data_IF_614639364328
#
_entry.id   IF_614639364328
#
_cell.length_a   1.000
_cell.length_b   1.000
_cell.length_c   1.000
_cell.angle_alpha   90.00
_cell.angle_beta   90.00
_cell.angle_gamma   90.00
#
_symmetry.space_group_name_H-M   'P 1'
#
loop_
_entity.id
_entity.type
_entity.pdbx_description
1 polymer ?
#
# COMPACT_ATOMS: atom_id res chain seq x y z
N UNK A 1 24.57 5.01 1.02
CA UNK A 1 23.53 4.60 1.89
C UNK A 1 22.02 3.87 1.63
N UNK A 2 21.23 3.46 1.74
CA UNK A 2 19.87 3.38 1.09
C UNK A 2 18.78 4.23 2.45
N UNK A 3 18.80 5.06 1.96
CA UNK A 3 17.50 5.93 2.79
C UNK A 3 15.75 5.66 2.22
N UNK A 4 15.46 4.26 3.18
CA UNK A 4 13.93 4.23 3.09
C UNK A 4 12.88 5.20 3.57
N UNK A 5 12.60 5.79 2.79
CA UNK A 5 11.45 6.66 3.58
C UNK A 5 9.87 6.10 3.55
N UNK A 6 9.08 6.33 4.85
CA UNK A 6 7.89 5.88 4.51
C UNK A 6 6.67 7.47 5.04
N UNK A 7 5.78 7.52 4.37
CA UNK A 7 4.72 8.36 5.44
C UNK A 7 3.27 7.82 5.53
N UNK A 8 2.28 7.95 6.27
CA UNK A 8 0.94 7.63 6.83
C UNK A 8 0.48 9.09 6.35
N UNK A 9 -0.87 9.02 5.66
CA UNK A 9 -2.27 9.56 6.03
C UNK A 9 -3.21 8.88 6.97
N UNK A 10 -4.15 9.47 7.07
CA UNK A 10 -5.04 9.18 7.55
C UNK A 10 -6.81 10.38 6.87
N UNK A 11 -7.75 9.36 6.92
CA UNK A 11 -9.02 10.47 6.58
C UNK A 11 -9.97 9.65 6.47
N UNK A 12 -10.91 10.14 5.98
CA UNK A 12 -12.57 9.24 5.99
C UNK A 12 -13.13 9.78 4.68
N UNK A 13 -13.64 8.65 4.02
CA UNK A 13 -14.61 8.73 3.01
C UNK A 13 -16.18 8.48 3.45
N UNK A 14 -16.88 9.78 3.64
CA UNK A 14 -18.20 9.52 4.38
C UNK A 14 -17.79 9.12 5.97
N UNK A 15 -18.26 8.11 6.73
CA UNK A 15 -18.17 8.05 7.83
C UNK A 15 -17.24 6.57 7.56
N UNK A 16 -16.28 5.87 6.74
CA UNK A 16 -15.48 4.96 6.44
C UNK A 16 -13.94 5.55 6.69
N UNK A 17 -13.35 4.99 7.89
CA UNK A 17 -11.73 5.52 7.86
C UNK A 17 -11.06 4.58 7.26
N UNK A 18 -10.07 5.75 6.32
CA UNK A 18 -9.47 5.26 5.43
C UNK A 18 -7.85 5.68 5.49
N UNK A 19 -6.98 5.12 5.02
CA UNK A 19 -5.70 4.81 6.10
C UNK A 19 -4.71 5.04 5.04
N UNK A 20 -3.74 5.93 3.95
CA UNK A 20 -3.20 5.79 2.87
C UNK A 20 -1.47 5.15 3.66
N UNK A 21 -0.90 4.55 3.36
CA UNK A 21 0.65 4.27 3.86
C UNK A 21 1.62 4.38 2.28
N UNK A 22 2.32 5.02 2.18
CA UNK A 22 3.65 5.56 1.14
C UNK A 22 4.62 5.22 1.93
N UNK A 23 5.65 4.40 0.86
CA UNK A 23 7.05 3.81 1.13
C UNK A 23 8.06 4.09 -0.07
N UNK A 24 8.94 4.93 -0.09
CA UNK A 24 9.73 4.79 -0.88
C UNK A 24 11.41 4.14 -0.50
N UNK A 25 12.08 4.03 -1.85
CA UNK A 25 13.33 3.89 -1.56
C UNK A 25 14.06 4.18 -3.00
N UNK A 26 14.95 5.13 -3.12
CA UNK A 26 15.88 6.04 -3.89
C UNK A 26 16.93 5.93 -3.75
N UNK A 27 18.28 5.90 -4.15
CA UNK A 27 19.39 6.17 -4.12
C UNK A 27 19.93 7.72 -3.88
N UNK A 28 18.85 8.52 -5.19
CA UNK A 28 18.98 10.25 -4.72
C UNK A 28 18.38 10.45 -3.39
N UNK A 29 17.55 9.88 -2.90
CA UNK A 29 16.47 9.97 -1.37
C UNK A 29 15.66 10.57 -1.95
N UNK A 30 15.07 10.71 -2.67
CA UNK A 30 13.73 11.19 -3.59
C UNK A 30 12.35 10.27 -2.52
N UNK A 31 11.67 10.89 -2.05
CA UNK A 31 10.44 10.53 -1.49
C UNK A 31 8.96 10.76 -2.18
N UNK A 32 8.71 11.07 -3.27
CA UNK A 32 8.31 11.40 -4.27
C UNK A 32 7.31 10.22 -5.44
N UNK A 33 6.52 10.63 -5.73
CA UNK A 33 6.34 9.87 -7.42
C UNK A 33 7.16 9.04 -8.24
N UNK A 34 7.97 10.10 -8.36
CA UNK A 34 9.41 9.91 -8.90
C UNK A 34 10.36 9.03 -8.51
N UNK A 35 10.23 8.45 -7.18
CA UNK A 35 11.37 7.61 -6.76
C UNK A 35 11.41 6.30 -7.57
N UNK A 36 12.31 5.84 -7.62
CA UNK A 36 12.88 4.49 -8.11
C UNK A 36 12.22 2.86 -7.95
N UNK A 37 12.12 3.43 -7.07
CA UNK A 37 10.73 1.95 -6.05
C UNK A 37 9.57 2.79 -5.48
N UNK A 38 8.39 2.82 -5.67
CA UNK A 38 7.79 3.75 -4.69
C UNK A 38 6.41 2.15 -4.13
N UNK A 39 5.75 2.52 -3.15
CA UNK A 39 4.70 1.86 -2.64
C UNK A 39 3.22 2.77 -2.30
N UNK A 40 2.30 2.09 -2.80
CA UNK A 40 1.72 3.50 -2.12
C UNK A 40 0.39 1.99 -1.57
N UNK A 41 -0.20 1.84 -0.69
CA UNK A 41 -1.11 1.17 -0.32
C UNK A 41 -2.70 2.03 0.69
N UNK A 42 -3.76 1.38 0.24
CA UNK A 42 -4.51 2.11 0.76
C UNK A 42 -5.72 0.73 1.63
N UNK A 43 -6.13 1.40 2.66
CA UNK A 43 -6.68 0.61 3.28
C UNK A 43 -8.42 1.06 4.29
N UNK A 44 -9.25 0.67 3.02
CA UNK A 44 -10.73 1.45 3.56
C UNK A 44 -11.35 0.33 5.38
N UNK A 45 -12.18 1.41 5.99
CA UNK A 45 -13.00 0.44 6.67
C UNK A 45 -12.02 -0.32 7.49
N UNK A 46 -11.46 -0.06 8.39
CA UNK A 46 -10.22 -0.35 9.15
C UNK A 46 -10.70 0.17 10.59
N UNK A 47 -11.82 -0.91 10.71
CA UNK A 47 -12.58 -0.31 12.43
C UNK A 47 -11.84 -0.83 13.53
N UNK A 48 -11.17 -2.63 12.88
CA UNK A 48 -10.85 -3.16 14.02
C UNK A 48 -10.03 -4.13 14.03
N UNK A 49 -9.42 -5.03 14.61
CA UNK A 49 -8.07 -6.29 14.40
C UNK A 49 -8.45 -7.01 13.99
N UNK A 50 -7.68 -7.63 12.88
CA UNK A 50 -7.91 -8.82 11.99
C UNK A 50 -7.16 -8.69 10.45
N UNK A 51 -7.82 -9.50 9.45
CA UNK A 51 -7.09 -9.47 8.21
C UNK A 51 -7.98 -8.62 7.10
N UNK A 52 -7.77 -8.02 6.50
CA UNK A 52 -8.38 -7.04 5.52
C UNK A 52 -7.70 -7.64 4.34
N UNK A 53 -8.75 -7.67 3.69
CA UNK A 53 -8.22 -8.18 1.67
C UNK A 53 -8.15 -6.90 0.78
N UNK A 54 -7.25 -6.76 0.34
CA UNK A 54 -7.21 -5.64 -0.48
C UNK A 54 -6.83 -6.03 -2.09
N UNK A 55 -8.51 -6.07 -2.81
CA UNK A 55 -8.52 -6.57 -3.88
C UNK A 55 -9.52 -5.75 -4.91
N UNK A 56 -9.45 -4.39 -4.29
CA UNK A 56 -9.79 -3.26 -5.59
C UNK A 56 -8.88 -3.03 -6.19
N UNK A 57 -9.05 -1.85 -6.73
CA UNK A 57 -8.04 -0.69 -7.61
C UNK A 57 -7.71 0.29 -7.31
N UNK A 58 -5.88 0.62 -7.47
CA UNK A 58 -5.69 1.99 -7.43
C UNK A 58 -6.82 3.57 -7.97
N UNK A 59 -7.19 3.09 -9.30
CA UNK A 59 -7.90 3.31 -10.24
C UNK A 59 -9.17 4.20 -9.97
N UNK A 60 -9.74 3.37 -8.36
CA UNK A 60 -11.10 3.82 -8.13
C UNK A 60 -11.02 4.11 -6.54
N UNK A 61 -11.52 5.42 -6.34
CA UNK A 61 -11.25 6.14 -5.11
C UNK A 61 -11.77 5.69 -3.81
N UNK A 62 -12.61 4.22 -4.09
CA UNK A 62 -13.50 3.71 -2.84
C UNK A 62 -12.74 2.46 -2.16
N UNK A 63 -11.54 2.00 -3.03
CA UNK A 63 -11.34 0.57 -2.83
C UNK A 63 -10.20 1.11 -2.14
N UNK A 64 -9.89 -0.61 -1.27
CA UNK A 64 -8.64 -0.65 -0.57
C UNK A 64 -7.86 -1.67 -1.60
N UNK A 65 -6.52 -1.01 -1.90
CA UNK A 65 -5.05 -1.97 -2.71
C UNK A 65 -4.12 -1.64 -2.25
N UNK A 66 -3.38 -1.98 -3.02
CA UNK A 66 -2.06 -2.57 -2.79
C UNK A 66 -1.25 -2.00 -4.23
N UNK A 67 -0.41 -1.20 -4.33
CA UNK A 67 0.59 -0.62 -5.94
C UNK A 67 1.92 -0.54 -5.36
N UNK A 68 2.45 -1.15 -6.35
CA UNK A 68 4.04 -1.29 -5.84
C UNK A 68 4.70 -0.71 -7.55
N UNK A 69 5.45 -0.07 -7.50
CA UNK A 69 5.64 0.67 -8.68
C UNK A 69 7.38 0.16 -8.84
N UNK A 70 8.41 0.04 -10.00
CA UNK A 70 9.36 0.09 -10.06
C UNK A 70 9.50 0.75 -11.42
N UNK A 71 10.53 1.83 -11.06
CA UNK A 71 11.46 3.04 -12.07
C UNK A 71 12.53 2.34 -12.48
N UNK A 72 12.67 2.05 -13.88
CA UNK A 72 14.08 1.75 -14.15
C UNK A 72 14.73 2.76 -14.85
N UNK A 73 13.40 3.72 -15.33
CA UNK A 73 13.21 5.27 -16.04
C UNK A 73 11.95 6.07 -16.23
N UNK A 74 12.22 7.01 -16.64
CA UNK A 74 10.84 8.25 -16.62
C UNK A 74 10.10 7.13 -17.56
N UNK A 75 10.44 6.84 -18.66
CA UNK A 75 9.74 6.15 -19.93
C UNK A 75 9.57 4.68 -19.41
N UNK A 76 10.29 4.03 -18.67
CA UNK A 76 10.06 2.72 -18.32
C UNK A 76 9.60 2.16 -16.70
N UNK A 77 8.84 2.23 -16.70
CA UNK A 77 8.33 2.26 -15.15
C UNK A 77 7.38 0.79 -15.44
N UNK A 78 7.47 -0.35 -14.31
CA UNK A 78 6.24 -1.43 -14.28
C UNK A 78 5.85 -1.10 -12.58
N UNK A 79 4.15 -1.42 -12.93
CA UNK A 79 3.49 -1.19 -12.18
C UNK A 79 2.64 -2.86 -11.45
N UNK A 80 2.66 -3.07 -10.10
CA UNK A 80 2.42 -4.35 -9.73
C UNK A 80 1.17 -3.95 -8.89
N UNK A 81 0.36 -4.52 -9.59
CA UNK A 81 -0.96 -4.27 -8.52
C UNK A 81 -1.65 -5.73 -7.97
N UNK A 82 -2.91 -6.09 -7.02
CA UNK A 82 -3.47 -6.57 -6.70
C UNK A 82 -4.15 -7.26 -7.77
N UNK A 83 -4.45 -8.37 -7.79
CA UNK A 83 -5.20 -9.10 -8.89
C UNK A 83 -6.86 -9.67 -8.29
N UNK A 84 -8.31 -9.10 -7.80
CA UNK A 84 -9.36 -9.28 -7.47
C UNK A 84 -9.55 -11.03 -8.34
N UNK A 85 -9.50 -11.64 -9.82
CA UNK A 85 -9.34 -12.95 -9.72
C UNK A 85 -8.09 -14.05 -9.08
N UNK A 86 -7.55 -13.51 -8.52
CA UNK A 86 -6.37 -14.56 -7.78
C UNK A 86 -6.27 -14.13 -5.83
N UNK A 87 -5.13 -14.70 -5.72
CA UNK A 87 -5.34 -14.75 -4.27
C UNK A 87 -5.00 -13.30 -3.65
N UNK A 88 -5.42 -12.79 -3.20
CA UNK A 88 -5.67 -11.23 -2.56
C UNK A 88 -4.62 -11.19 -1.95
N UNK A 89 -4.17 -9.90 -1.71
CA UNK A 89 -2.68 -9.49 -1.13
C UNK A 89 -3.70 -9.16 0.36
N UNK A 90 -3.27 -9.21 1.67
CA UNK A 90 -3.46 -9.31 2.61
C UNK A 90 -2.99 -8.50 3.56
N UNK A 91 -3.60 -7.61 4.82
CA UNK A 91 -3.40 -6.62 5.71
C UNK A 91 -3.73 -7.28 6.74
N UNK A 92 -2.89 -7.48 7.80
CA UNK A 92 -3.40 -7.76 9.16
C UNK A 92 -3.64 -6.96 10.15
N UNK A 93 -4.12 -6.25 10.25
CA UNK A 93 -4.13 -5.02 11.83
C UNK A 93 -4.20 -6.14 13.27
N UNK A 94 -2.93 -5.97 14.12
CA UNK A 94 -2.15 -6.74 15.54
C UNK A 94 -3.11 -5.64 16.28
N UNK A 95 -2.59 -4.19 16.41
CA UNK A 95 -3.43 -3.57 17.32
C UNK A 95 -3.67 -1.82 16.95
N UNK A 96 -4.39 -1.66 17.86
CA UNK A 96 -4.88 0.15 17.59
C UNK A 96 -4.18 0.39 18.59
N UNK A 97 -4.03 1.83 18.47
CA UNK A 97 -3.55 2.50 19.39
C UNK A 97 -3.89 3.86 19.26
N UNK A 98 -3.79 4.92 20.05
CA UNK A 98 -4.58 6.34 20.28
C UNK A 98 -3.15 7.02 19.59
N UNK A 99 -3.52 8.01 18.83
CA UNK A 99 -2.99 8.93 17.81
C UNK A 99 -2.98 10.24 18.61
N UNK A 100 -1.81 11.05 19.13
CA UNK A 100 -1.99 12.03 20.03
C UNK A 100 -2.81 13.27 19.29
N UNK A 101 -3.41 14.10 19.89
CA UNK A 101 -4.51 15.11 19.10
C UNK A 101 -5.58 14.81 18.28
N UNK A 102 -5.90 13.22 18.06
CA UNK A 102 -7.08 12.78 16.80
C UNK A 102 -7.83 11.58 17.44
N UNK A 103 -8.80 12.16 17.21
CA UNK A 103 -10.19 11.09 17.09
C UNK A 103 -9.83 9.93 16.75
N UNK A 104 -8.48 9.43 15.85
CA UNK A 104 -8.16 8.92 14.90
C UNK A 104 -7.31 7.77 15.62
N UNK A 105 -7.49 6.43 15.50
CA UNK A 105 -6.76 5.36 15.56
C UNK A 105 -5.52 5.27 14.96
N UNK A 106 -4.07 4.69 15.52
CA UNK A 106 -2.91 4.67 14.78
C UNK A 106 -3.00 2.89 14.49
N UNK A 107 -2.48 1.86 13.55
CA UNK A 107 -2.56 0.65 13.90
C UNK A 107 -1.18 0.37 13.68
N UNK A 108 -1.23 -0.85 14.39
CA UNK A 108 0.08 -2.10 14.02
C UNK A 108 -0.19 -3.20 12.99
N UNK A 109 0.20 -3.58 12.02
CA UNK A 109 0.27 -4.89 11.11
C UNK A 109 1.53 -5.13 10.74
N UNK A 110 0.93 -6.17 9.69
CA UNK A 110 1.66 -6.46 8.68
C UNK A 110 1.04 -7.00 7.60
N UNK A 111 1.97 -7.12 6.67
CA UNK A 111 1.60 -7.25 4.93
C UNK A 111 1.98 -8.50 4.09
N UNK A 112 1.28 -9.01 3.82
CA UNK A 112 1.85 -10.23 2.86
C UNK A 112 0.58 -10.59 1.50
N UNK A 113 1.20 -10.96 0.37
CA UNK A 113 0.58 -11.46 -0.70
C UNK A 113 1.69 -11.59 -1.92
N UNK A 114 0.15 -11.67 -3.44
CA UNK A 114 1.43 -11.27 -4.45
C UNK A 114 0.58 -10.25 -5.20
N UNK A 115 1.51 -9.82 -5.81
CA UNK A 115 1.37 -8.69 -6.69
C UNK A 115 1.75 -8.65 -8.08
N UNK A 116 0.78 -8.24 -9.19
CA UNK A 116 0.83 -8.98 -10.68
C UNK A 116 1.52 -7.70 -11.45
N UNK A 117 2.06 -8.02 -12.29
CA UNK A 117 2.30 -6.90 -13.34
C UNK A 117 1.09 -6.33 -13.98
N UNK A 118 1.32 -5.56 -13.98
CA UNK A 118 -0.36 -4.63 -15.15
C UNK A 118 -0.35 -5.04 -16.78
N UNK A 119 0.90 -4.94 -16.86
CA UNK A 119 1.05 -4.92 -18.59
C UNK A 119 1.41 -6.79 -18.46
N UNK A 120 1.89 -7.45 -17.85
CA UNK A 120 2.44 -8.85 -17.98
C UNK A 120 1.50 -9.43 -16.97
N UNK A 121 0.73 -10.18 -16.57
CA UNK A 121 0.46 -10.82 -15.10
C UNK A 121 0.82 -12.35 -14.76
N UNK A 122 1.66 -12.65 -16.18
CA UNK A 122 3.24 -14.10 -15.55
C UNK A 122 4.12 -13.34 -14.99
N UNK A 123 4.27 -12.24 -14.84
CA UNK A 123 5.39 -11.20 -14.03
C UNK A 123 4.51 -10.92 -12.52
N UNK A 124 5.06 -11.38 -11.42
CA UNK A 124 4.91 -11.34 -9.80
C UNK A 124 5.73 -10.82 -9.31
N UNK A 125 5.39 -9.90 -8.10
CA UNK A 125 6.02 -9.87 -6.88
C UNK A 125 5.30 -10.64 -5.67
N UNK A 126 5.74 -11.10 -5.35
CA UNK A 126 4.98 -12.15 -3.89
C UNK A 126 6.17 -11.52 -2.83
N UNK A 127 5.71 -10.70 -2.11
CA UNK A 127 5.60 -10.28 -0.48
C UNK A 127 5.17 -11.23 0.50
N UNK A 128 6.38 -11.74 1.49
CA UNK A 128 5.89 -12.95 2.11
C UNK A 128 5.98 -11.93 3.80
N UNK A 129 6.80 -11.02 3.84
CA UNK A 129 6.34 -10.50 5.19
C UNK A 129 6.51 -9.02 4.99
N UNK A 130 6.21 -8.13 5.62
CA UNK A 130 5.81 -6.39 5.64
C UNK A 130 5.86 -5.83 6.82
#
# INVERSE_FOLDING_TARGET
MCKSTYNGSFGYLGAMPMYTIYAYRDPEGRDDYLSENFLRTRIMDVTDTGTYLLNGSYENDFDSYFLFVVRESAEDSKRYINNPAKESFSFHVKEFFPTEYSDSRGFKGSFSGVLYNEDDPKDSLVISQG
#
